data_IF_153323121405
#
_entry.id   IF_153323121405
#
_cell.length_a   1.000
_cell.length_b   1.000
_cell.length_c   1.000
_cell.angle_alpha   90.00
_cell.angle_beta   90.00
_cell.angle_gamma   90.00
#
_symmetry.space_group_name_H-M   'P 1'
#
loop_
_entity.id
_entity.type
_entity.pdbx_description
1 polymer ?
#
# COMPACT_ATOMS: atom_id res chain seq x y z
N UNK A 1 -29.74 -24.36 11.65
CA UNK A 1 -28.71 -24.11 11.87
C UNK A 1 -28.15 -22.91 12.86
N UNK A 2 -27.50 -22.50 14.10
CA UNK A 2 -27.60 -21.40 14.63
C UNK A 2 -26.45 -21.15 14.21
N UNK A 3 -26.83 -19.46 14.24
CA UNK A 3 -25.44 -18.21 13.80
C UNK A 3 -24.76 -18.58 14.60
N UNK A 4 -23.26 -19.12 13.72
CA UNK A 4 -21.84 -19.19 14.56
C UNK A 4 -21.97 -17.61 14.32
N UNK A 5 -21.81 -16.97 15.72
CA UNK A 5 -20.65 -15.51 16.12
C UNK A 5 -19.54 -16.09 15.07
N UNK A 6 -20.40 -14.51 14.04
CA UNK A 6 -19.07 -14.28 12.94
C UNK A 6 -17.98 -13.82 13.58
N UNK A 7 -16.72 -14.41 13.60
CA UNK A 7 -15.62 -13.39 13.83
C UNK A 7 -15.63 -11.92 13.55
N UNK A 8 -15.96 -10.94 14.14
CA UNK A 8 -15.75 -9.38 14.13
C UNK A 8 -14.11 -9.37 14.35
N UNK A 9 -13.88 -7.92 13.46
CA UNK A 9 -12.53 -7.20 13.43
C UNK A 9 -12.33 -7.39 15.18
N UNK A 10 -12.95 -6.56 15.78
CA UNK A 10 -13.02 -6.53 17.57
C UNK A 10 -12.54 -8.19 18.52
N UNK A 11 -13.65 -8.76 17.82
CA UNK A 11 -13.76 -10.52 18.22
C UNK A 11 -12.16 -11.01 18.45
N UNK A 12 -11.86 -10.96 17.00
CA UNK A 12 -10.37 -11.35 16.90
C UNK A 12 -9.50 -10.40 17.56
N UNK A 13 -9.54 -9.46 17.36
CA UNK A 13 -8.52 -8.32 18.36
C UNK A 13 -8.50 -8.77 19.70
N UNK A 14 -9.88 -9.20 19.92
CA UNK A 14 -9.77 -9.32 21.54
C UNK A 14 -9.14 -10.56 22.32
N UNK A 15 -9.56 -11.79 21.04
CA UNK A 15 -8.71 -13.38 21.54
C UNK A 15 -7.45 -13.01 20.80
N UNK A 16 -6.79 -12.10 20.55
CA UNK A 16 -5.31 -11.95 20.20
C UNK A 16 -4.66 -11.38 21.72
N UNK A 17 -5.53 -10.90 22.71
CA UNK A 17 -5.51 -10.78 24.08
C UNK A 17 -4.07 -9.31 24.56
N UNK A 18 -3.64 -9.13 25.89
CA UNK A 18 -2.84 -8.17 26.03
C UNK A 18 -3.29 -7.16 25.65
N UNK A 19 -4.53 -6.64 25.06
CA UNK A 19 -5.32 -5.38 25.05
C UNK A 19 -4.29 -3.91 25.53
N UNK A 20 -4.43 -3.89 27.27
CA UNK A 20 -3.84 -2.78 27.67
C UNK A 20 -2.28 -2.74 27.10
N UNK A 21 -1.76 -3.62 26.61
CA UNK A 21 -0.29 -3.53 26.56
C UNK A 21 -0.49 -2.59 25.01
N UNK A 22 -1.08 -3.12 24.20
CA UNK A 22 -1.15 -2.78 23.00
C UNK A 22 -1.76 -1.31 22.90
N UNK A 23 -1.60 -0.68 21.39
CA UNK A 23 -2.03 0.61 21.11
C UNK A 23 -2.29 1.00 19.76
N UNK A 24 -2.30 2.21 19.34
CA UNK A 24 -2.71 2.55 17.89
C UNK A 24 -2.29 3.84 18.30
N UNK A 25 -1.23 4.45 17.66
CA UNK A 25 -0.18 5.83 18.21
C UNK A 25 -0.80 6.26 16.35
N UNK A 26 -1.19 7.84 16.32
CA UNK A 26 -1.50 8.64 15.63
C UNK A 26 0.56 10.04 15.66
N UNK A 27 0.50 11.13 14.91
CA UNK A 27 0.82 11.87 15.54
C UNK A 27 0.77 12.75 16.27
N UNK A 28 -0.59 12.54 17.04
CA UNK A 28 -1.04 13.50 17.98
C UNK A 28 -1.56 13.23 19.19
N UNK A 29 -1.75 11.61 19.16
CA UNK A 29 -2.45 11.01 19.83
C UNK A 29 -2.12 9.32 19.86
N UNK A 30 -2.51 8.82 21.02
CA UNK A 30 -2.07 7.69 21.53
C UNK A 30 -3.46 7.07 21.71
N UNK A 31 -3.82 5.73 21.55
CA UNK A 31 -5.41 4.98 22.22
C UNK A 31 -4.46 3.71 22.72
N UNK A 32 -4.82 3.30 23.97
CA UNK A 32 -4.48 1.97 23.96
C UNK A 32 -5.86 0.80 23.62
N UNK A 33 -5.89 -0.38 23.28
CA UNK A 33 -6.85 -0.92 23.13
C UNK A 33 -7.41 -1.49 23.92
N UNK A 34 -7.46 -1.63 25.09
CA UNK A 34 -7.86 -1.67 26.17
C UNK A 34 -9.15 -0.59 26.66
N UNK A 35 -8.60 0.49 26.28
CA UNK A 35 -9.88 1.46 26.30
C UNK A 35 -11.12 1.52 25.54
N UNK A 36 -11.24 0.64 24.42
CA UNK A 36 -12.11 0.12 23.39
C UNK A 36 -12.73 -0.90 24.24
N UNK A 37 -12.63 -1.36 25.52
CA UNK A 37 -12.99 -2.60 26.28
C UNK A 37 -14.89 -1.99 26.33
N UNK A 38 -14.31 -0.31 27.04
CA UNK A 38 -15.94 -0.30 28.08
C UNK A 38 -15.83 1.41 27.54
N UNK A 39 -15.45 1.65 26.24
CA UNK A 39 -15.32 2.90 25.21
C UNK A 39 -15.26 2.80 24.07
N UNK A 40 -16.18 3.93 23.58
CA UNK A 40 -16.05 4.39 22.13
C UNK A 40 -15.80 5.72 21.07
N UNK A 41 -14.72 5.45 20.43
CA UNK A 41 -14.22 6.69 19.56
C UNK A 41 -15.43 7.51 18.62
N UNK A 42 -16.50 7.05 18.54
CA UNK A 42 -17.51 7.05 18.03
C UNK A 42 -18.56 8.37 18.90
N UNK A 43 -18.64 8.53 20.08
CA UNK A 43 -19.01 9.04 20.75
C UNK A 43 -20.10 8.41 21.21
N UNK A 44 -19.91 7.04 21.35
CA UNK A 44 -21.04 6.07 22.16
C UNK A 44 -21.99 6.06 21.14
N UNK A 45 -22.17 6.72 19.82
CA UNK A 45 -23.08 6.17 18.94
C UNK A 45 -23.10 5.17 17.94
N UNK A 46 -22.43 4.15 18.18
CA UNK A 46 -22.05 2.80 17.18
C UNK A 46 -23.65 2.52 16.84
N UNK A 47 -24.37 2.28 17.74
CA UNK A 47 -26.06 1.88 17.55
C UNK A 47 -26.63 2.75 15.82
N UNK A 48 -26.62 3.99 15.53
CA UNK A 48 -27.36 4.68 15.04
C UNK A 48 -26.21 4.17 13.46
N UNK A 49 -24.45 3.50 13.48
CA UNK A 49 -24.72 3.32 12.48
C UNK A 49 -24.72 1.35 12.30
N UNK A 50 -25.21 0.64 13.08
CA UNK A 50 -25.96 -0.70 12.44
C UNK A 50 -26.89 -0.82 11.49
N UNK A 51 -25.95 -2.11 10.90
CA UNK A 51 -26.88 -1.91 9.51
C UNK A 51 -26.81 -0.95 8.02
N UNK A 52 -26.39 0.01 8.35
CA UNK A 52 -25.93 0.53 7.46
C UNK A 52 -24.57 0.48 6.54
N UNK A 53 -24.66 1.70 5.73
CA UNK A 53 -23.69 1.81 4.80
C UNK A 53 -22.73 2.87 4.83
N UNK A 54 -21.62 2.46 5.66
CA UNK A 54 -20.79 3.60 6.45
C UNK A 54 -19.60 4.58 5.42
N UNK A 55 -19.77 5.67 5.19
CA UNK A 55 -18.21 6.34 4.43
C UNK A 55 -17.56 6.38 5.74
N UNK A 56 -16.36 6.01 5.64
CA UNK A 56 -15.01 6.43 6.56
C UNK A 56 -14.00 7.90 6.43
N UNK A 57 -14.47 8.60 6.24
CA UNK A 57 -13.81 10.07 5.46
C UNK A 57 -13.61 10.94 6.82
N UNK A 58 -12.28 10.35 7.23
CA UNK A 58 -11.27 11.16 8.40
C UNK A 58 -10.17 11.59 7.47
N UNK A 59 -9.25 13.14 8.63
CA UNK A 59 -8.25 13.07 7.91
C UNK A 59 -7.02 12.72 8.52
N UNK A 60 -7.12 12.02 9.87
CA UNK A 60 -6.79 11.30 10.69
C UNK A 60 -6.71 9.86 10.48
N UNK A 61 -5.44 9.33 9.96
CA UNK A 61 -5.10 7.70 9.96
C UNK A 61 -5.78 6.94 11.56
N UNK A 62 -5.31 7.50 12.69
CA UNK A 62 -5.65 6.97 13.92
C UNK A 62 -7.75 7.00 14.29
N UNK A 63 -8.12 7.58 14.28
CA UNK A 63 -9.70 8.05 13.72
C UNK A 63 -9.98 7.19 12.90
N UNK A 64 -9.97 6.72 11.63
CA UNK A 64 -10.25 5.89 11.13
C UNK A 64 -9.60 4.44 11.18
N UNK A 65 -8.49 4.27 12.02
CA UNK A 65 -8.52 3.21 12.72
C UNK A 65 -9.34 2.17 13.41
N UNK A 66 -9.52 2.98 14.49
CA UNK A 66 -10.60 3.06 15.73
C UNK A 66 -12.09 2.74 15.28
N UNK A 67 -12.65 3.88 14.31
CA UNK A 67 -13.73 3.46 13.71
C UNK A 67 -13.81 2.01 12.67
N UNK A 68 -13.16 1.91 12.08
CA UNK A 68 -12.54 0.42 11.31
C UNK A 68 -12.56 -0.97 12.33
N UNK A 69 -12.17 -0.60 13.85
CA UNK A 69 -12.27 -1.74 14.66
C UNK A 69 -13.93 -1.80 15.07
N UNK A 70 -14.07 -0.90 15.53
CA UNK A 70 -15.57 -0.15 15.86
C UNK A 70 -16.69 -1.07 15.08
N UNK A 71 -16.87 -0.83 13.46
CA UNK A 71 -18.02 -0.58 12.75
C UNK A 71 -17.90 -2.14 12.05
N UNK A 72 -16.72 -2.72 11.79
CA UNK A 72 -16.83 -3.98 11.67
C UNK A 72 -17.89 -4.86 12.31
N UNK A 73 -18.59 -5.89 11.54
CA UNK A 73 -19.23 -6.98 12.54
C UNK A 73 -21.07 -5.77 12.81
N UNK A 74 -20.45 -4.54 12.79
CA UNK A 74 -21.90 -3.67 13.17
C UNK A 74 -22.34 -3.42 12.19
N UNK A 75 -21.43 -2.57 11.22
CA UNK A 75 -21.68 -2.10 10.16
C UNK A 75 -22.28 -2.84 8.76
N UNK A 76 -22.90 -2.71 7.99
CA UNK A 76 -23.49 -3.61 6.39
C UNK A 76 -22.48 -2.94 5.75
N UNK A 77 -21.54 -2.12 5.66
CA UNK A 77 -21.20 -1.85 4.69
C UNK A 77 -19.94 -0.53 5.75
N UNK A 78 -18.60 -1.07 5.35
CA UNK A 78 -17.87 0.45 4.92
C UNK A 78 -16.65 0.41 3.82
N UNK A 79 -16.93 2.03 3.77
CA UNK A 79 -16.06 2.41 2.47
C UNK A 79 -15.25 3.02 2.84
N UNK A 80 -13.93 2.79 2.77
CA UNK A 80 -12.80 3.77 3.37
C UNK A 80 -12.19 5.01 2.42
N UNK A 81 -12.50 5.92 2.75
CA UNK A 81 -12.15 6.89 2.03
C UNK A 81 -10.94 7.71 2.23
N UNK A 82 -9.71 7.27 1.18
CA UNK A 82 -8.30 7.91 1.01
C UNK A 82 -8.55 9.36 1.37
N UNK A 83 -7.94 10.18 1.90
CA UNK A 83 -7.80 11.89 1.95
C UNK A 83 -7.59 12.60 1.33
N UNK A 84 -6.91 11.61 -0.37
CA UNK A 84 -6.95 12.66 -1.64
C UNK A 84 -7.71 11.92 -2.30
N UNK A 85 -8.91 11.61 -2.01
CA UNK A 85 -10.04 11.50 -3.18
C UNK A 85 -10.86 12.75 -3.06
N UNK A 86 -10.88 13.01 -4.39
CA UNK A 86 -11.27 14.19 -5.19
C UNK A 86 -12.62 14.74 -4.43
N UNK A 87 -13.29 15.95 -4.42
CA UNK A 87 -14.34 15.98 -3.66
C UNK A 87 -15.28 15.73 -4.39
N UNK A 88 -15.14 15.87 -6.41
CA UNK A 88 -15.68 15.84 -7.31
C UNK A 88 -16.33 14.29 -7.26
N UNK A 89 -15.88 13.64 -6.80
CA UNK A 89 -16.10 12.18 -6.71
C UNK A 89 -16.81 11.34 -5.43
N UNK A 90 -16.92 12.09 -4.48
CA UNK A 90 -17.45 12.00 -3.35
C UNK A 90 -19.40 11.45 -3.69
N UNK A 91 -19.79 12.20 -4.43
CA UNK A 91 -21.34 11.94 -4.73
C UNK A 91 -21.37 10.93 -5.34
N UNK A 92 -20.32 10.32 -6.28
CA UNK A 92 -20.19 9.33 -7.49
C UNK A 92 -20.50 7.55 -6.52
N UNK A 93 -19.10 8.33 -5.13
CA UNK A 93 -18.74 7.25 -3.90
C UNK A 93 -19.95 7.10 -3.16
N UNK A 94 -20.67 8.23 -2.68
CA UNK A 94 -22.07 7.87 -2.02
C UNK A 94 -23.27 6.93 -2.65
N UNK A 95 -23.53 7.37 -3.91
CA UNK A 95 -24.48 6.78 -4.48
C UNK A 95 -24.17 5.31 -4.86
N UNK A 96 -23.12 4.82 -5.55
CA UNK A 96 -22.24 3.81 -5.61
C UNK A 96 -22.43 3.05 -4.49
N UNK A 97 -22.18 3.46 -3.62
CA UNK A 97 -21.72 2.56 -2.20
C UNK A 97 -23.61 2.77 -1.74
N UNK A 98 -24.44 3.21 -2.11
CA UNK A 98 -25.73 3.46 -1.33
C UNK A 98 -25.33 3.90 0.50
N UNK A 99 -24.55 4.96 0.32
CA UNK A 99 -23.86 5.23 1.80
C UNK A 99 -24.90 6.32 2.27
N UNK A 100 -25.17 5.73 3.29
CA UNK A 100 -26.28 6.36 4.18
C UNK A 100 -25.73 7.05 5.64
N UNK A 101 -24.72 6.70 6.22
CA UNK A 101 -23.80 7.04 7.21
C UNK A 101 -22.51 7.68 6.60
N UNK A 102 -22.05 8.85 7.57
CA UNK A 102 -20.76 8.92 7.44
C UNK A 102 -20.13 9.54 9.39
N UNK A 103 -18.73 8.35 9.06
CA UNK A 103 -17.77 8.63 9.89
C UNK A 103 -17.02 9.20 9.37
N UNK A 104 -16.66 11.03 10.88
CA UNK A 104 -15.51 11.26 9.97
C UNK A 104 -14.81 12.52 11.25
N UNK A 105 -13.72 12.61 11.51
CA UNK A 105 -13.30 13.82 12.52
C UNK A 105 -13.38 15.10 12.66
N UNK A 106 -13.84 15.81 11.18
CA UNK A 106 -14.08 17.19 11.35
C UNK A 106 -15.47 17.10 11.66
N UNK A 107 -15.25 18.93 12.08
CA UNK A 107 -16.01 19.39 12.88
C UNK A 107 -17.36 20.36 11.78
N UNK A 108 -18.19 20.66 12.11
CA UNK A 108 -19.30 21.76 11.80
C UNK A 108 -19.90 21.65 10.48
N UNK A 109 -20.45 22.37 9.12
CA UNK A 109 -21.27 22.24 8.71
C UNK A 109 -20.31 21.33 7.28
N UNK A 110 -18.78 21.55 7.15
CA UNK A 110 -18.06 21.02 6.27
C UNK A 110 -17.76 19.15 6.36
N UNK A 111 -18.41 19.02 7.93
CA UNK A 111 -18.44 17.37 8.11
C UNK A 111 -19.48 16.68 7.39
N UNK A 112 -20.22 17.06 6.71
CA UNK A 112 -21.15 16.37 5.85
C UNK A 112 -20.57 15.99 4.17
N UNK A 113 -21.65 14.86 3.95
CA UNK A 113 -21.47 14.07 2.46
C UNK A 113 -22.80 14.70 1.97
N UNK A 114 -22.84 14.88 0.81
CA UNK A 114 -24.38 15.43 0.01
C UNK A 114 -24.61 14.16 -0.47
N UNK A 115 -25.88 14.14 0.35
CA UNK A 115 -27.30 12.75 0.51
C UNK A 115 -26.97 11.83 1.40
N UNK A 116 -26.35 12.21 2.58
CA UNK A 116 -26.07 11.33 3.83
C UNK A 116 -26.52 12.04 5.28
N UNK A 117 -27.06 11.05 5.84
CA UNK A 117 -28.36 11.89 6.62
C UNK A 117 -27.99 11.54 8.23
N UNK A 118 -26.73 10.68 7.66
CA UNK A 118 -26.17 10.27 9.76
C UNK A 118 -24.91 10.95 9.39
N UNK A 119 -24.54 11.72 9.87
CA UNK A 119 -22.98 11.88 10.53
C UNK A 119 -22.64 11.60 12.05
N UNK A 120 -21.47 11.06 12.15
CA UNK A 120 -20.73 10.70 13.79
C UNK A 120 -19.59 10.98 13.99
N UNK A 121 -19.19 11.35 14.59
CA UNK A 121 -17.92 12.07 14.66
C UNK A 121 -17.28 11.40 15.52
N UNK A 122 -15.66 10.71 14.87
CA UNK A 122 -15.01 10.15 15.49
C UNK A 122 -13.67 10.50 16.18
N UNK A 123 -13.35 10.56 17.19
CA UNK A 123 -12.39 10.88 17.57
C UNK A 123 -11.37 10.08 18.64
N UNK A 124 -9.99 10.62 19.03
CA UNK A 124 -8.84 9.53 19.68
C UNK A 124 -9.48 9.30 21.25
N UNK A 125 -10.28 10.81 21.50
CA UNK A 125 -10.96 10.76 22.98
C UNK A 125 -11.78 9.98 23.22
N UNK A 126 -11.63 8.61 23.80
CA UNK A 126 -12.31 7.61 24.28
C UNK A 126 -13.86 7.96 24.92
N UNK A 127 -15.03 7.64 24.53
CA UNK A 127 -16.14 7.84 25.68
C UNK A 127 -16.19 7.14 26.48
N UNK A 128 -16.17 6.91 27.27
CA UNK A 128 -16.88 5.38 28.50
C UNK A 128 -17.96 4.99 27.89
N UNK A 129 -18.44 4.04 27.50
CA UNK A 129 -20.23 3.41 27.33
C UNK A 129 -19.75 1.91 26.94
N UNK A 130 -21.15 1.43 27.48
CA UNK A 130 -21.10 0.05 27.31
C UNK A 130 -21.76 -0.12 26.01
N UNK A 131 -21.04 -1.06 25.17
CA UNK A 131 -21.51 -1.23 23.52
C UNK A 131 -21.21 -2.79 23.66
N UNK A 132 -22.07 -3.32 22.71
CA UNK A 132 -22.32 -4.53 22.27
C UNK A 132 -21.73 -4.48 21.08
N UNK A 133 -20.67 -5.03 20.96
CA UNK A 133 -19.75 -4.87 19.62
C UNK A 133 -20.57 -6.65 19.10
N UNK A 134 -21.50 -6.74 18.75
CA UNK A 134 -22.19 -8.21 18.47
C UNK A 134 -21.70 -8.30 16.80
N UNK A 135 -20.86 -8.89 16.23
CA UNK A 135 -20.51 -9.48 14.96
C UNK A 135 -21.84 -10.14 14.19
N UNK A 136 -23.07 -9.18 14.04
CA UNK A 136 -24.45 -9.62 13.07
C UNK A 136 -24.40 -9.86 11.61
N UNK A 137 -23.59 -8.71 10.79
CA UNK A 137 -23.06 -8.41 10.05
C UNK A 137 -21.73 -9.07 8.70
N UNK A 138 -21.70 -9.62 8.50
CA UNK A 138 -20.36 -9.75 7.37
C UNK A 138 -20.16 -8.76 6.92
N UNK A 139 -19.32 -7.99 7.35
CA UNK A 139 -18.97 -6.19 7.01
C UNK A 139 -18.60 -6.27 5.65
N UNK A 140 -19.03 -5.54 4.55
CA UNK A 140 -18.18 -5.76 3.18
C UNK A 140 -17.17 -3.97 3.22
N UNK A 141 -15.97 -4.62 3.17
CA UNK A 141 -14.97 -3.12 2.79
C UNK A 141 -14.56 -3.25 1.83
N UNK A 142 -15.04 -1.80 1.35
CA UNK A 142 -15.12 -1.12 0.46
C UNK A 142 -13.81 -0.47 -0.07
N UNK A 143 -12.69 -0.86 -0.75
CA UNK A 143 -11.53 0.11 -1.05
C UNK A 143 -11.32 0.77 -2.40
N UNK A 144 -11.39 2.11 -2.31
CA UNK A 144 -11.22 2.96 -3.82
C UNK A 144 -9.86 2.18 -4.49
N UNK A 145 -9.98 2.29 -5.81
CA UNK A 145 -8.82 2.23 -6.59
C UNK A 145 -8.92 3.66 -7.57
N UNK A 146 -7.49 3.66 -7.94
CA UNK A 146 -7.54 4.61 -9.10
C UNK A 146 -7.71 3.85 -10.66
N UNK A 147 -8.82 4.43 -10.53
CA UNK A 147 -9.54 3.48 -12.70
C UNK A 147 -8.93 3.97 -13.71
N UNK A 148 -8.37 3.67 -14.60
CA UNK A 148 -7.99 3.62 -15.50
C UNK A 148 -8.63 5.08 -16.50
N UNK A 149 -9.75 5.07 -16.25
CA UNK A 149 -10.70 6.34 -16.62
C UNK A 149 -11.16 7.33 -15.77
N UNK A 150 -10.07 7.58 -14.72
CA UNK A 150 -9.73 8.79 -13.58
C UNK A 150 -11.15 8.80 -12.89
N UNK A 151 -12.32 7.68 -12.81
CA UNK A 151 -12.78 7.69 -12.02
C UNK A 151 -13.03 6.14 -10.58
N UNK A 152 -13.02 6.47 -9.66
CA UNK A 152 -12.23 5.39 -8.69
C UNK A 152 -13.54 4.66 -8.80
N UNK A 153 -12.72 2.74 -8.74
CA UNK A 153 -13.37 1.71 -8.60
C UNK A 153 -13.45 1.17 -7.35
N UNK A 154 -14.96 1.05 -7.25
CA UNK A 154 -14.99 0.48 -5.66
C UNK A 154 -14.86 -1.38 -5.62
N UNK A 155 -13.57 -1.98 -4.79
CA UNK A 155 -13.40 -3.29 -4.55
C UNK A 155 -13.54 -3.29 -4.03
N UNK A 156 -15.18 -4.70 -3.66
CA UNK A 156 -15.70 -4.94 -2.69
C UNK A 156 -14.43 -6.56 -1.83
N UNK A 157 -14.39 -6.50 -0.40
CA UNK A 157 -13.94 -7.42 0.48
C UNK A 157 -14.47 -7.73 1.68
N UNK A 158 -14.43 -8.47 2.21
CA UNK A 158 -14.68 -9.16 3.67
C UNK A 158 -13.57 -8.99 4.46
N UNK A 159 -13.86 -9.09 5.60
CA UNK A 159 -12.84 -9.34 6.58
C UNK A 159 -12.01 -10.79 6.41
N UNK A 160 -12.80 -11.42 5.87
CA UNK A 160 -12.44 -12.78 5.79
C UNK A 160 -11.37 -12.75 4.67
N UNK A 161 -11.37 -12.17 3.55
CA UNK A 161 -10.69 -12.34 2.22
C UNK A 161 -9.16 -11.30 2.69
N UNK A 162 -9.67 -10.45 3.80
CA UNK A 162 -8.54 -9.32 4.15
C UNK A 162 -7.72 -10.11 4.90
N UNK A 163 -8.09 -10.58 5.93
CA UNK A 163 -7.65 -11.21 7.21
C UNK A 163 -6.62 -12.69 6.53
N UNK A 164 -7.16 -13.70 5.41
CA UNK A 164 -6.73 -14.51 4.97
C UNK A 164 -5.29 -14.93 4.94
N UNK A 165 -4.59 -13.47 4.53
CA UNK A 165 -3.09 -13.54 4.39
C UNK A 165 -2.44 -13.65 5.90
N UNK A 166 -3.03 -13.62 6.60
CA UNK A 166 -2.53 -13.26 8.18
C UNK A 166 -2.71 -14.41 9.17
N UNK A 167 -1.27 -15.21 8.52
CA UNK A 167 -0.91 -16.47 9.76
C UNK A 167 -1.01 -16.20 11.11
N UNK A 168 -1.48 -16.23 12.05
CA UNK A 168 -1.85 -16.58 13.45
C UNK A 168 -0.04 -17.07 13.87
N UNK A 169 0.67 -16.44 14.24
CA UNK A 169 2.22 -16.95 14.75
C UNK A 169 3.41 -16.06 13.17
N UNK A 170 2.78 -15.88 12.25
CA UNK A 170 3.64 -15.65 10.86
C UNK A 170 4.51 -14.17 11.85
N UNK A 171 4.42 -13.72 13.52
CA UNK A 171 5.19 -13.02 13.84
C UNK A 171 6.49 -13.07 14.28
N UNK A 172 7.70 -12.61 14.11
CA UNK A 172 9.20 -12.63 14.31
C UNK A 172 9.57 -12.96 16.11
N UNK A 173 8.53 -13.67 16.41
CA UNK A 173 8.48 -14.24 18.32
C UNK A 173 8.61 -13.64 19.17
N UNK A 174 8.28 -12.11 18.40
CA UNK A 174 7.15 -11.46 19.85
C UNK A 174 6.12 -10.75 19.26
N UNK A 175 5.36 -10.24 19.52
CA UNK A 175 4.52 -8.61 19.21
C UNK A 175 5.29 -7.72 19.08
N UNK A 176 5.50 -7.08 17.39
CA UNK A 176 6.27 -6.15 17.55
C UNK A 176 5.68 -5.01 17.83
N UNK A 177 6.32 -4.12 17.68
CA UNK A 177 5.45 -2.53 17.19
C UNK A 177 5.74 -2.15 15.89
N UNK A 178 4.66 -2.01 14.79
CA UNK A 178 4.18 -1.82 13.51
C UNK A 178 4.48 -0.80 12.83
N UNK A 179 4.72 0.09 12.03
CA UNK A 179 4.54 1.22 11.21
C UNK A 179 4.51 0.81 9.54
N UNK A 180 4.12 2.04 9.57
CA UNK A 180 3.64 1.61 7.65
C UNK A 180 3.77 3.16 7.15
N UNK A 181 4.72 3.52 6.34
CA UNK A 181 4.10 4.90 5.40
C UNK A 181 2.83 4.72 4.48
N UNK A 182 2.40 3.45 4.32
CA UNK A 182 1.06 3.34 3.42
C UNK A 182 -0.03 4.14 4.36
N UNK A 183 -0.96 4.84 3.72
CA UNK A 183 -2.34 5.00 4.32
C UNK A 183 -3.20 3.64 4.71
N UNK A 184 -3.71 3.70 5.49
CA UNK A 184 -4.80 2.38 5.77
C UNK A 184 -5.54 2.42 5.22
N UNK A 185 -6.24 3.38 4.94
CA UNK A 185 -7.72 3.35 3.79
C UNK A 185 -7.50 2.77 2.45
N UNK A 186 -6.06 2.49 2.61
CA UNK A 186 -5.64 1.82 0.83
C UNK A 186 -5.09 0.28 1.32
N UNK A 187 -5.51 -0.51 0.65
CA UNK A 187 -5.10 -2.11 0.50
C UNK A 187 -4.06 -2.33 0.98
N UNK A 188 -2.92 -1.89 0.66
CA UNK A 188 -1.13 -1.86 1.35
C UNK A 188 -1.54 -1.59 2.61
N UNK A 189 -1.66 -0.30 3.04
CA UNK A 189 -1.69 -0.02 4.67
C UNK A 189 -3.31 -0.89 5.38
N UNK A 190 -4.08 -1.18 4.95
CA UNK A 190 -4.86 -1.71 5.73
C UNK A 190 -4.49 -3.35 6.11
N UNK A 191 -3.68 -3.61 5.34
CA UNK A 191 -2.78 -4.96 5.43
C UNK A 191 -2.03 -5.26 6.57
N UNK A 192 -1.47 -3.98 6.56
CA UNK A 192 -0.44 -3.99 7.78
C UNK A 192 -1.38 -3.84 9.34
N UNK A 193 -2.48 -3.05 8.89
CA UNK A 193 -3.43 -2.44 9.87
C UNK A 193 -3.91 -3.85 10.48
N UNK A 194 -4.45 -4.30 9.37
CA UNK A 194 -4.87 -5.73 10.01
C UNK A 194 -4.11 -6.73 10.62
N UNK A 195 -2.61 -6.74 9.83
CA UNK A 195 -1.45 -8.01 10.24
C UNK A 195 -1.14 -7.31 11.52
N UNK A 196 -0.93 -5.87 12.07
CA UNK A 196 -1.00 -5.68 13.42
C UNK A 196 -1.49 -6.14 14.53
N UNK A 197 -3.07 -6.11 14.11
CA UNK A 197 -4.13 -6.06 15.28
C UNK A 197 -4.33 -7.65 15.39
N UNK A 198 -4.36 -8.22 14.49
CA UNK A 198 -4.39 -10.36 14.51
C UNK A 198 -3.43 -10.65 14.66
N UNK A 199 -2.11 -10.28 14.83
CA UNK A 199 -0.60 -10.63 15.43
C UNK A 199 -0.16 -9.96 16.94
N UNK A 200 -1.67 -9.15 17.51
CA UNK A 200 -0.95 -9.00 18.94
C UNK A 200 -0.14 -7.79 18.98
N UNK A 201 0.13 -7.08 17.88
CA UNK A 201 1.00 -5.66 18.58
C UNK A 201 0.33 -4.50 18.42
N UNK A 202 1.31 -3.24 18.54
CA UNK A 202 0.91 -2.37 18.58
C UNK A 202 1.24 -1.35 17.02
N UNK A 203 0.76 -0.37 16.57
CA UNK A 203 0.81 0.30 15.47
C UNK A 203 0.80 1.67 15.36
N UNK A 204 1.95 1.89 15.01
CA UNK A 204 2.43 3.78 14.51
C UNK A 204 2.17 4.05 13.61
N UNK A 205 0.76 4.86 13.53
CA UNK A 205 0.33 5.01 12.26
C UNK A 205 1.54 6.78 11.33
N UNK A 206 1.56 6.72 10.00
CA UNK A 206 1.97 7.74 9.56
C UNK A 206 1.05 9.03 9.35
N UNK A 207 1.70 9.74 9.42
CA UNK A 207 0.40 11.36 8.99
C UNK A 207 0.90 11.91 7.38
N UNK A 208 -0.57 12.35 7.15
CA UNK A 208 -0.06 12.91 6.03
C UNK A 208 0.80 14.12 5.75
N UNK A 209 0.46 15.08 6.61
CA UNK A 209 0.94 16.23 6.61
C UNK A 209 2.68 16.35 7.47
N UNK A 210 2.69 15.15 8.37
CA UNK A 210 4.20 14.85 8.36
C UNK A 210 5.44 14.48 7.54
N UNK A 211 6.61 15.24 7.94
CA UNK A 211 7.67 15.14 7.13
C UNK A 211 8.00 13.51 7.27
N UNK A 212 8.89 13.05 6.29
CA UNK A 212 9.66 11.57 6.28
C UNK A 212 10.69 11.46 7.64
N UNK A 213 11.55 12.82 7.64
CA UNK A 213 12.13 13.50 9.13
C UNK A 213 11.11 12.73 10.39
N UNK A 214 10.61 13.81 10.74
CA UNK A 214 10.03 13.84 11.80
C UNK A 214 8.87 11.99 12.41
N UNK A 215 8.27 11.78 10.96
CA UNK A 215 8.09 9.94 10.88
C UNK A 215 8.57 9.44 11.81
N UNK A 216 10.23 9.47 10.80
CA UNK A 216 10.96 8.60 11.79
C UNK A 216 11.67 8.59 12.80
N UNK A 217 11.44 9.98 12.99
CA UNK A 217 11.76 10.28 14.69
C UNK A 217 10.86 9.89 15.54
N UNK A 218 9.76 9.97 15.27
CA UNK A 218 8.12 9.48 16.30
C UNK A 218 8.23 7.89 15.96
N UNK A 219 8.37 7.67 14.89
CA UNK A 219 8.47 6.01 15.13
C UNK A 219 9.74 5.67 15.91
N UNK A 220 10.82 5.73 15.88
CA UNK A 220 12.03 6.00 16.98
C UNK A 220 11.65 5.76 18.13
N UNK A 221 10.91 6.50 18.32
CA UNK A 221 11.00 6.90 19.81
C UNK A 221 9.94 6.06 20.37
N UNK A 222 8.65 5.53 19.74
CA UNK A 222 7.62 4.34 19.75
C UNK A 222 8.56 2.86 19.68
N UNK A 223 9.63 3.31 19.59
CA UNK A 223 10.79 1.85 19.23
C UNK A 223 9.84 0.78 18.08
N UNK A 224 9.66 1.36 17.23
CA UNK A 224 9.03 0.94 15.59
C UNK A 224 10.00 -0.38 15.48
N UNK A 225 9.50 -1.65 15.12
CA UNK A 225 10.60 -2.92 15.18
C UNK A 225 10.42 -3.16 13.38
N UNK A 226 9.29 -2.94 13.12
CA UNK A 226 8.68 -3.84 12.31
C UNK A 226 8.14 -2.03 11.09
N UNK A 227 8.65 -2.40 9.99
CA UNK A 227 7.92 -0.86 8.87
C UNK A 227 7.85 -1.35 7.46
N UNK A 228 6.78 -1.06 7.00
CA UNK A 228 6.02 -1.70 5.58
C UNK A 228 6.19 -0.24 5.09
N UNK A 229 6.65 -0.33 3.75
CA UNK A 229 6.70 0.97 2.71
C UNK A 229 6.90 0.52 1.17
N UNK A 230 7.02 1.47 0.37
CA UNK A 230 6.82 1.29 -1.14
C UNK A 230 8.61 1.25 -1.17
N UNK A 231 9.14 0.86 -2.11
CA UNK A 231 10.47 1.05 -2.87
C UNK A 231 11.03 2.55 -2.79
N UNK A 232 10.07 3.41 -3.55
CA UNK A 232 9.44 4.93 -3.00
C UNK A 232 9.74 5.77 -2.03
N UNK A 233 9.19 4.95 -1.23
CA UNK A 233 9.14 5.20 0.38
C UNK A 233 10.44 4.79 0.68
N UNK A 234 10.94 3.74 0.83
CA UNK A 234 12.20 3.50 1.29
C UNK A 234 13.47 4.36 0.83
N UNK A 235 13.15 4.64 -0.39
CA UNK A 235 14.35 5.88 -0.99
C UNK A 235 14.87 6.64 -0.21
N UNK A 236 13.16 7.44 -0.16
CA UNK A 236 12.95 8.86 0.74
C UNK A 236 13.75 8.87 1.63
N UNK A 237 13.24 7.87 2.71
CA UNK A 237 13.65 7.55 3.83
C UNK A 237 14.97 7.31 3.76
N UNK A 238 15.88 6.36 3.50
CA UNK A 238 17.22 6.58 3.35
C UNK A 238 18.31 7.52 2.78
N UNK A 239 17.10 9.00 2.21
CA UNK A 239 18.16 9.86 2.14
C UNK A 239 18.09 11.03 3.27
N UNK A 240 17.29 10.77 4.34
CA UNK A 240 17.39 11.35 5.40
C UNK A 240 18.33 10.76 6.36
N UNK A 241 19.05 11.88 7.15
CA UNK A 241 19.93 11.13 8.10
C UNK A 241 19.11 10.83 9.05
N UNK A 242 17.83 10.70 9.37
CA UNK A 242 17.01 10.35 10.50
C UNK A 242 16.57 9.44 10.52
N UNK A 243 16.67 8.31 9.07
CA UNK A 243 16.62 6.95 9.03
C UNK A 243 17.45 6.11 9.87
N UNK A 244 18.47 6.68 10.52
CA UNK A 244 19.05 5.54 11.68
C UNK A 244 18.18 6.15 12.91
N UNK A 245 17.11 6.80 13.00
CA UNK A 245 16.57 7.24 14.68
C UNK A 245 16.02 5.81 14.78
N UNK A 246 15.70 4.72 13.65
CA UNK A 246 14.94 3.49 13.49
C UNK A 246 15.87 2.61 13.54
N UNK A 247 15.24 1.32 14.36
CA UNK A 247 16.31 -0.09 14.19
C UNK A 247 15.41 -1.08 14.07
N UNK A 248 14.81 -1.20 12.79
CA UNK A 248 14.12 -2.21 12.29
C UNK A 248 14.85 -4.20 12.80
N UNK A 249 13.25 -4.83 12.73
CA UNK A 249 14.06 -5.91 12.64
C UNK A 249 13.41 -6.89 11.76
N UNK A 250 12.53 -6.20 10.75
CA UNK A 250 11.94 -6.28 9.61
C UNK A 250 11.31 -5.27 8.87
N UNK A 251 12.29 -5.43 7.56
CA UNK A 251 11.70 -4.24 6.51
C UNK A 251 10.98 -4.92 5.68
N UNK A 252 9.61 -4.50 4.99
CA UNK A 252 8.35 -5.13 3.96
C UNK A 252 8.38 -4.18 3.33
N UNK A 253 8.81 -4.43 1.74
CA UNK A 253 8.36 -3.46 0.74
C UNK A 253 7.54 -3.82 -0.08
N UNK A 254 6.17 -3.26 -0.99
CA UNK A 254 5.20 -3.82 -1.39
C UNK A 254 4.53 -2.40 -2.06
N UNK A 255 3.76 -3.02 -3.34
CA UNK A 255 2.90 -2.02 -4.13
C UNK A 255 3.93 -1.45 -5.21
N UNK A 256 5.46 -1.47 -5.28
CA UNK A 256 5.95 -1.18 -6.46
C UNK A 256 7.56 -2.38 -6.69
N UNK A 257 7.92 -2.48 -7.62
CA UNK A 257 8.72 -3.29 -8.00
C UNK A 257 9.89 -3.31 -7.40
N UNK A 258 10.32 -4.09 -6.41
CA UNK A 258 11.68 -3.91 -5.49
C UNK A 258 12.85 -4.56 -6.27
N UNK A 259 13.60 -3.41 -7.05
CA UNK A 259 14.61 -3.87 -7.68
C UNK A 259 16.03 -4.03 -6.60
N UNK A 260 16.79 -4.75 -7.30
CA UNK A 260 18.00 -5.05 -6.53
C UNK A 260 18.81 -4.17 -5.55
N UNK A 261 19.05 -3.20 -6.66
CA UNK A 261 19.47 -1.89 -5.98
C UNK A 261 19.11 -1.61 -4.06
N UNK A 262 17.97 -1.62 -4.44
CA UNK A 262 16.68 -1.27 -2.94
C UNK A 262 16.66 -2.42 -1.81
N UNK A 263 17.30 -3.84 -2.45
CA UNK A 263 16.99 -4.85 -1.35
C UNK A 263 18.04 -4.57 -0.77
N UNK A 264 19.64 -4.41 -1.48
CA UNK A 264 20.98 -4.10 -1.57
C UNK A 264 21.40 -2.95 -0.30
N UNK A 265 20.35 -1.93 -0.64
CA UNK A 265 20.61 -0.48 0.03
C UNK A 265 20.37 -0.48 1.41
N UNK A 266 18.69 -1.59 1.57
CA UNK A 266 18.58 -2.05 2.97
C UNK A 266 18.80 -2.77 3.61
N UNK A 267 19.66 -3.51 2.91
CA UNK A 267 20.69 -4.71 3.96
C UNK A 267 21.49 -4.11 4.43
N UNK A 268 22.33 -3.55 3.50
CA UNK A 268 23.37 -2.50 4.23
C UNK A 268 23.28 -1.59 5.28
N UNK A 269 22.37 -0.90 4.71
CA UNK A 269 21.92 0.18 5.88
C UNK A 269 21.16 -0.43 6.84
N UNK A 270 20.29 -0.92 7.30
CA UNK A 270 19.69 -2.26 8.47
C UNK A 270 20.19 -3.39 8.15
N UNK A 271 21.29 -4.00 8.68
CA UNK A 271 22.32 -4.78 8.59
C UNK A 271 21.26 -6.39 9.20
N UNK A 272 20.88 -5.82 10.59
CA UNK A 272 20.02 -6.39 11.70
C UNK A 272 18.69 -7.31 10.97
N UNK A 273 18.27 -6.07 10.18
CA UNK A 273 16.88 -6.19 9.56
C UNK A 273 16.89 -7.52 8.86
N UNK A 274 15.71 -8.10 9.14
CA UNK A 274 15.16 -9.13 7.77
C UNK A 274 14.54 -8.22 6.56
N UNK A 275 15.11 -8.24 5.13
CA UNK A 275 14.64 -7.39 4.25
C UNK A 275 13.70 -8.22 3.38
N UNK A 276 12.27 -7.99 3.17
CA UNK A 276 11.42 -9.00 2.46
C UNK A 276 10.52 -7.57 1.17
N UNK A 277 10.31 -8.28 0.47
CA UNK A 277 9.27 -7.66 -0.46
C UNK A 277 8.04 -8.27 -0.87
N UNK A 278 7.19 -8.15 -1.39
CA UNK A 278 5.56 -8.62 -1.62
C UNK A 278 4.79 -8.11 -2.53
N UNK A 279 4.73 -9.04 -3.53
CA UNK A 279 3.64 -8.95 -4.26
C UNK A 279 2.07 -8.71 -3.81
N UNK A 280 1.62 -7.66 -3.56
CA UNK A 280 -0.42 -7.41 -3.61
C UNK A 280 -1.38 -6.05 -4.65
N UNK A 281 -2.30 -6.93 -4.72
CA UNK A 281 -2.94 -5.76 -5.21
C UNK A 281 -4.09 -5.72 -4.59
N UNK A 282 -4.75 -4.96 -4.87
CA UNK A 282 -6.25 -4.99 -4.45
C UNK A 282 -7.67 -5.72 -4.54
N UNK A 283 -7.20 -6.11 -5.94
CA UNK A 283 -8.25 -6.73 -6.60
C UNK A 283 -7.85 -8.93 -6.30
N UNK A 284 -6.53 -9.05 -6.08
CA UNK A 284 -6.15 -10.06 -6.54
C UNK A 284 -5.53 -10.37 -4.99
N UNK A 285 -5.57 -9.87 -3.79
CA UNK A 285 -4.75 -9.71 -2.16
C UNK A 285 -3.58 -9.98 -2.41
N UNK A 286 -3.21 -10.45 -0.90
CA UNK A 286 -1.63 -10.90 -1.36
C UNK A 286 -1.38 -12.16 -1.95
N UNK A 287 0.04 -11.95 -3.10
CA UNK A 287 0.01 -13.30 -3.34
C UNK A 287 1.62 -14.00 -2.75
N UNK A 288 2.20 -13.09 -2.91
CA UNK A 288 3.88 -13.69 -2.10
C UNK A 288 4.58 -12.52 -1.33
N UNK A 289 5.21 -13.41 -0.38
CA UNK A 289 6.35 -12.78 0.47
C UNK A 289 7.33 -13.60 0.08
N UNK A 290 8.65 -12.74 -0.30
CA UNK A 290 9.89 -13.35 -0.71
C UNK A 290 11.06 -12.38 0.11
N UNK A 291 11.58 -12.86 0.95
CA UNK A 291 12.48 -12.86 2.11
C UNK A 291 14.26 -13.31 1.84
N UNK A 292 14.60 -13.72 0.56
CA UNK A 292 15.82 -14.41 0.00
C UNK A 292 17.12 -13.42 0.14
N UNK A 293 16.44 -11.84 -0.08
CA UNK A 293 17.47 -10.76 -0.33
C UNK A 293 17.62 -10.78 -2.09
N UNK A 294 17.06 -11.41 -2.37
CA UNK A 294 16.71 -11.33 -4.34
C UNK A 294 15.64 -10.83 -4.90
N UNK A 295 15.70 -9.85 -5.69
CA UNK A 295 14.29 -9.62 -6.77
C UNK A 295 13.93 -10.61 -7.77
N UNK A 296 12.47 -10.04 -7.74
CA UNK A 296 12.13 -11.42 -8.59
C UNK A 296 11.44 -11.94 -7.94
N UNK A 297 10.75 -13.03 -8.13
CA UNK A 297 9.67 -13.86 -7.04
C UNK A 297 10.65 -15.59 -7.80
N UNK A 298 10.88 -15.99 -6.81
CA UNK A 298 11.09 -17.99 -7.73
C UNK A 298 10.32 -17.99 -8.12
N UNK A 299 10.86 -19.21 -9.34
CA UNK A 299 9.86 -19.47 -10.58
C UNK A 299 9.43 -21.15 -9.53
N UNK A 300 9.34 -21.10 -8.83
CA UNK A 300 9.32 -22.16 -8.04
C UNK A 300 7.71 -22.52 -7.23
N UNK A 301 7.48 -20.82 -7.18
CA UNK A 301 6.06 -20.44 -6.47
C UNK A 301 5.00 -20.63 -7.46
N UNK A 302 5.41 -20.97 -8.85
CA UNK A 302 4.45 -20.70 -10.17
C UNK A 302 3.88 -21.99 -10.15
N UNK A 303 2.54 -22.27 -10.42
CA UNK A 303 2.34 -23.44 -11.05
C UNK A 303 1.90 -24.54 -9.61
N UNK A 304 1.83 -24.11 -8.49
CA UNK A 304 1.59 -24.43 -7.25
C UNK A 304 0.03 -25.16 -7.13
N UNK A 305 -0.64 -26.30 -7.36
CA UNK A 305 -1.87 -27.00 -7.02
C UNK A 305 -1.80 -26.92 -5.78
N UNK A 306 -3.10 -26.51 -5.04
CA UNK A 306 -3.52 -26.82 -3.74
C UNK A 306 -2.51 -26.06 -2.71
N UNK A 307 -2.12 -24.42 -3.57
CA UNK A 307 -1.12 -23.55 -2.11
C UNK A 307 -2.51 -22.78 -1.55
N UNK A 308 -2.67 -22.15 -0.47
CA UNK A 308 -3.87 -20.72 -0.33
C UNK A 308 -3.57 -19.97 -1.47
N UNK A 309 -2.72 -19.87 -2.10
CA UNK A 309 -2.37 -18.81 -3.43
C UNK A 309 -1.94 -19.46 -4.62
N UNK A 310 -3.18 -19.62 -5.58
CA UNK A 310 -1.92 -20.43 -6.70
C UNK A 310 -1.78 -19.13 -7.40
N UNK A 311 -0.70 -19.04 -8.57
CA UNK A 311 0.18 -18.03 -9.41
C UNK A 311 0.35 -19.01 -10.69
N UNK A 312 0.03 -18.34 -12.32
CA UNK A 312 0.38 -18.47 -12.74
C UNK A 312 0.57 -17.33 -13.97
N UNK A 313 1.77 -17.62 -14.81
CA UNK A 313 2.22 -16.64 -15.63
C UNK A 313 1.25 -16.92 -17.42
N UNK A 314 0.35 -16.44 -17.69
CA UNK A 314 -0.43 -16.30 -19.32
C UNK A 314 0.05 -15.23 -19.76
N UNK A 315 0.26 -15.18 -21.17
CA UNK A 315 0.54 -14.08 -21.94
C UNK A 315 1.45 -12.69 -21.44
N UNK A 316 2.33 -13.58 -20.56
CA UNK A 316 3.41 -12.79 -19.78
C UNK A 316 2.18 -11.88 -18.49
N UNK A 317 1.43 -12.11 -18.44
CA UNK A 317 0.62 -11.34 -17.25
C UNK A 317 0.47 -12.68 -16.00
N UNK A 318 0.97 -12.05 -14.86
CA UNK A 318 0.44 -12.67 -13.46
C UNK A 318 -0.82 -12.88 -13.52
N UNK A 319 -1.46 -14.36 -13.25
CA UNK A 319 -3.08 -14.43 -12.56
C UNK A 319 -2.73 -14.93 -11.28
N UNK A 320 -3.81 -15.18 -10.57
CA UNK A 320 -3.94 -15.20 -9.31
C UNK A 320 -5.21 -15.40 -8.79
N UNK A 321 -5.09 -17.22 -8.15
CA UNK A 321 -6.46 -17.45 -7.49
C UNK A 321 -6.26 -17.65 -6.41
N UNK A 322 -7.12 -17.24 -5.30
CA UNK A 322 -6.86 -17.46 -3.39
C UNK A 322 -8.45 -16.66 -3.23
N UNK A 323 -8.61 -17.10 -2.10
CA UNK A 323 -9.49 -17.25 -1.07
C UNK A 323 -9.57 -15.60 -0.40
N UNK A 324 -8.15 -14.89 -0.73
CA UNK A 324 -7.99 -13.60 -0.60
C UNK A 324 -8.23 -12.74 -1.66
N UNK A 325 -8.88 -12.86 -2.83
CA UNK A 325 -9.54 -12.23 -3.82
C UNK A 325 -10.87 -11.47 -3.28
N UNK A 326 -10.81 -10.29 -4.14
CA UNK A 326 -12.05 -9.59 -3.52
C UNK A 326 -13.06 -10.42 -4.68
N UNK A 327 -14.53 -9.88 -3.87
CA UNK A 327 -15.48 -10.32 -4.11
C UNK A 327 -15.94 -9.69 -5.44
N UNK A 328 -15.23 -8.53 -5.91
CA UNK A 328 -15.95 -8.37 -7.29
C UNK A 328 -15.82 -6.51 -6.79
N UNK A 329 -16.90 -5.89 -8.33
CA UNK A 329 -16.29 -4.55 -7.72
C UNK A 329 -18.03 -4.12 -7.90
N UNK A 330 -18.37 -2.75 -6.34
CA UNK A 330 -19.35 -2.26 -6.52
C UNK A 330 -19.95 -1.43 -7.78
N UNK A 331 -21.02 -1.43 -8.23
CA UNK A 331 -21.72 -0.81 -9.32
C UNK A 331 -21.26 -0.57 -10.12
N UNK A 332 -20.09 -1.60 -11.15
CA UNK A 332 -19.80 -2.22 -12.02
C UNK A 332 -20.93 -2.90 -12.90
N UNK A 333 -20.65 -2.92 -14.53
CA UNK A 333 -21.39 -3.34 -15.28
C UNK A 333 -20.87 -5.01 -15.01
N UNK A 334 -21.26 -6.23 -14.52
CA UNK A 334 -21.20 -7.41 -13.87
C UNK A 334 -20.04 -8.02 -14.80
N UNK A 335 -18.92 -7.60 -14.90
CA UNK A 335 -17.51 -8.08 -15.08
C UNK A 335 -17.17 -8.62 -14.17
N UNK A 336 -16.96 -9.89 -14.50
CA UNK A 336 -16.06 -10.70 -12.91
C UNK A 336 -14.76 -10.15 -12.96
N UNK A 337 -14.19 -10.35 -11.84
CA UNK A 337 -12.57 -9.96 -11.40
C UNK A 337 -12.61 -10.78 -11.97
N UNK A 338 -12.66 -12.26 -11.76
CA UNK A 338 -12.01 -13.33 -12.33
C UNK A 338 -12.42 -14.46 -13.70
N UNK A 339 -11.35 -14.61 -14.20
CA UNK A 339 -11.99 -15.76 -15.47
C UNK A 339 -12.80 -16.89 -14.80
N UNK A 340 -12.92 -17.67 -15.80
CA UNK A 340 -13.74 -19.30 -15.45
C UNK A 340 -12.98 -19.90 -14.62
N UNK A 341 -12.08 -19.97 -14.50
CA UNK A 341 -10.63 -20.89 -13.90
C UNK A 341 -10.86 -20.24 -12.23
N UNK A 342 -11.33 -18.96 -12.52
CA UNK A 342 -11.46 -18.35 -10.89
C UNK A 342 -9.89 -17.33 -10.67
N UNK A 343 -9.25 -17.23 -11.83
CA UNK A 343 -7.99 -16.27 -11.41
C UNK A 343 -8.33 -15.05 -11.93
N UNK A 344 -8.03 -14.09 -11.19
CA UNK A 344 -8.04 -12.52 -11.47
C UNK A 344 -6.51 -12.32 -12.33
N UNK A 345 -7.18 -11.92 -13.32
CA UNK A 345 -5.37 -11.09 -14.22
C UNK A 345 -5.10 -9.53 -13.37
N UNK A 346 -3.77 -9.84 -13.16
CA UNK A 346 -3.10 -8.62 -12.56
C UNK A 346 -2.56 -7.34 -13.74
N UNK A 347 -2.35 -7.46 -14.79
CA UNK A 347 -2.07 -6.78 -15.60
C UNK A 347 -0.48 -6.50 -15.47
N UNK A 348 -0.10 -7.17 -14.73
CA UNK A 348 1.29 -7.04 -14.13
C UNK A 348 2.36 -7.67 -15.30
N UNK A 349 2.98 -7.48 -15.59
CA UNK A 349 3.74 -8.17 -16.75
C UNK A 349 5.30 -8.85 -15.88
N UNK A 350 5.49 -10.36 -16.44
CA UNK A 350 6.66 -11.01 -15.42
C UNK A 350 7.37 -11.37 -17.10
N UNK A 351 8.67 -11.98 -16.64
CA UNK A 351 9.60 -12.50 -17.85
C UNK A 351 10.33 -13.38 -16.86
N UNK A 352 10.59 -14.69 -17.15
CA UNK A 352 11.19 -15.52 -17.00
C UNK A 352 12.66 -15.20 -16.95
N UNK A 353 13.87 -15.34 -15.81
CA UNK A 353 15.10 -15.06 -16.41
C UNK A 353 15.65 -16.10 -15.35
N UNK A 354 16.50 -17.13 -16.05
CA UNK A 354 17.12 -18.28 -15.05
C UNK A 354 15.71 -19.55 -14.27
N UNK A 355 15.86 -18.84 -12.80
CA UNK A 355 15.29 -19.92 -12.05
C UNK A 355 13.87 -18.71 -11.26
N UNK A 356 13.79 -17.39 -11.59
CA UNK A 356 13.04 -16.31 -11.45
C UNK A 356 12.19 -15.57 -12.12
N UNK A 357 11.09 -15.38 -11.91
CA UNK A 357 10.70 -14.36 -12.54
C UNK A 357 10.59 -12.90 -12.03
N UNK A 358 10.94 -11.73 -12.95
CA UNK A 358 11.02 -10.75 -12.82
C UNK A 358 9.63 -10.13 -13.43
N UNK A 359 9.02 -9.00 -12.46
CA UNK A 359 8.28 -7.93 -12.64
C UNK A 359 8.75 -7.17 -13.82
N UNK A 360 8.78 -6.85 -14.89
CA UNK A 360 8.99 -5.83 -16.21
C UNK A 360 8.30 -4.30 -15.99
N UNK A 361 6.80 -4.69 -16.06
CA UNK A 361 6.09 -3.55 -15.72
C UNK A 361 4.35 -3.77 -15.81
N UNK A 362 3.52 -2.80 -15.96
CA UNK A 362 2.03 -2.94 -16.19
C UNK A 362 1.66 -3.06 -17.66
N UNK A 363 1.11 -3.94 -18.04
CA UNK A 363 0.50 -3.94 -19.39
C UNK A 363 -0.11 -2.57 -20.23
N UNK A 364 -0.42 -1.58 -18.91
CA UNK A 364 -0.80 0.00 -19.45
C UNK A 364 -0.14 0.76 -19.13
N UNK A 365 1.55 0.50 -19.08
CA UNK A 365 2.18 1.40 -18.52
C UNK A 365 3.44 1.35 -19.89
N UNK A 366 2.99 0.59 -20.89
CA UNK A 366 4.22 -0.01 -21.96
C UNK A 366 4.27 1.58 -22.84
N UNK A 367 5.53 1.53 -23.12
CA UNK A 367 5.95 2.83 -24.03
C UNK A 367 6.07 2.42 -25.28
N UNK A 368 5.27 2.56 -26.11
CA UNK A 368 5.60 2.18 -27.24
C UNK A 368 6.76 2.96 -28.37
N UNK A 369 7.81 2.35 -29.00
CA UNK A 369 8.91 3.00 -29.42
C UNK A 369 8.68 2.23 -31.01
N UNK A 370 7.91 2.98 -31.88
CA UNK A 370 8.22 2.61 -32.82
C UNK A 370 7.76 0.95 -33.60
N UNK A 371 6.88 1.14 -32.48
CA UNK A 371 6.33 -0.70 -32.74
C UNK A 371 6.70 -1.65 -31.83
N UNK A 372 7.95 -0.98 -31.16
CA UNK A 372 8.52 -1.79 -29.86
C UNK A 372 8.33 -1.53 -29.06
N UNK A 373 7.75 -2.78 -27.80
CA UNK A 373 7.67 -2.25 -26.33
C UNK A 373 8.42 -2.15 -25.75
N UNK A 374 8.46 -1.26 -24.63
CA UNK A 374 9.30 -0.80 -23.84
C UNK A 374 8.88 -0.85 -22.24
N UNK A 375 8.97 -1.12 -21.40
CA UNK A 375 8.97 -1.29 -19.87
C UNK A 375 9.47 -0.03 -19.08
N UNK A 376 9.30 0.91 -18.62
CA UNK A 376 9.37 1.82 -18.03
C UNK A 376 10.63 1.63 -16.90
N UNK A 377 9.90 0.68 -15.79
CA UNK A 377 10.55 -0.39 -14.96
C UNK A 377 11.90 -0.91 -14.74
N UNK A 378 12.09 -1.51 -16.55
CA UNK A 378 12.97 -2.55 -16.81
C UNK A 378 13.97 -1.48 -17.09
N UNK A 379 14.25 -0.45 -17.13
CA UNK A 379 14.88 0.72 -17.51
C UNK A 379 15.38 1.16 -16.44
N UNK A 380 14.48 1.42 -15.66
CA UNK A 380 14.63 2.29 -14.25
C UNK A 380 15.28 1.43 -13.06
N UNK A 381 15.28 -0.13 -13.23
CA UNK A 381 15.92 -1.17 -12.37
C UNK A 381 17.65 -1.27 -13.31
N UNK A 382 17.78 -0.69 -14.56
CA UNK A 382 19.01 -0.42 -14.96
C UNK A 382 19.73 0.89 -14.19
N UNK A 383 18.97 1.80 -14.50
CA UNK A 383 19.54 3.02 -14.00
C UNK A 383 19.99 3.30 -12.44
N UNK A 384 19.04 2.73 -11.74
CA UNK A 384 19.23 2.58 -10.34
C UNK A 384 20.38 1.66 -9.53
N UNK A 385 20.96 1.00 -10.68
CA UNK A 385 22.04 0.18 -10.43
C UNK A 385 22.99 1.27 -10.48
N UNK A 386 23.09 2.30 -11.18
CA UNK A 386 24.32 2.78 -10.83
C UNK A 386 24.37 3.67 -9.65
N UNK A 387 25.67 3.63 -8.49
CA UNK A 387 26.07 3.87 -7.40
C UNK A 387 25.53 5.60 -6.88
N UNK A 388 25.70 6.23 -8.20
CA UNK A 388 25.34 8.00 -7.81
C UNK A 388 23.63 8.14 -8.32
N UNK A 389 22.75 6.93 -8.23
CA UNK A 389 21.59 7.14 -8.47
C UNK A 389 20.80 7.02 -7.27
N UNK A 390 19.77 7.97 -6.57
CA UNK A 390 18.73 7.83 -5.70
C UNK A 390 17.49 7.16 -6.08
N UNK A 391 17.01 7.93 -7.25
CA UNK A 391 15.81 6.98 -7.70
C UNK A 391 15.62 7.33 -9.25
N UNK A 392 15.06 7.09 -10.30
CA UNK A 392 14.96 7.24 -11.48
C UNK A 392 13.44 7.28 -11.68
N UNK A 393 13.01 8.06 -12.98
CA UNK A 393 11.35 8.14 -13.04
C UNK A 393 11.43 7.91 -14.97
N UNK A 394 11.04 6.91 -15.53
CA UNK A 394 11.22 6.58 -17.23
C UNK A 394 9.54 7.24 -17.83
N UNK A 395 10.24 7.75 -18.96
CA UNK A 395 8.61 8.52 -19.14
C UNK A 395 9.04 8.17 -20.62
N UNK A 396 7.73 8.12 -21.52
CA UNK A 396 7.01 8.27 -22.94
C UNK A 396 8.02 9.76 -22.85
N UNK A 397 8.42 10.60 -24.40
CA UNK A 397 8.77 11.60 -24.76
C UNK A 397 7.53 11.40 -26.47
N UNK A 398 7.07 12.53 -26.71
CA UNK A 398 6.10 12.25 -28.03
C UNK A 398 7.21 12.55 -29.11
N UNK A 399 7.44 11.93 -30.23
CA UNK A 399 8.39 11.76 -31.45
C UNK A 399 7.47 11.97 -32.43
N UNK A 400 7.72 12.59 -33.48
CA UNK A 400 7.03 12.49 -34.97
C UNK A 400 7.83 11.49 -35.58
N UNK A 401 8.61 11.03 -35.26
CA UNK A 401 9.50 9.37 -36.09
C UNK A 401 8.93 8.31 -35.74
N UNK A 402 9.09 7.82 -34.17
CA UNK A 402 8.50 6.91 -33.69
C UNK A 402 7.39 6.73 -32.95
N UNK A 403 6.61 7.79 -32.94
CA UNK A 403 5.47 7.79 -31.84
C UNK A 403 5.87 8.36 -30.40
N UNK A 404 7.05 7.67 -29.96
CA UNK A 404 7.11 7.99 -28.61
C UNK A 404 8.87 7.59 -28.53
N UNK A 405 9.89 8.09 -27.31
CA UNK A 405 11.29 7.97 -27.23
C UNK A 405 11.14 7.95 -26.01
N UNK A 406 11.98 7.09 -25.37
CA UNK A 406 12.36 6.95 -23.78
C UNK A 406 12.89 8.30 -23.41
N UNK A 407 12.84 8.55 -22.07
CA UNK A 407 13.59 9.37 -21.30
C UNK A 407 13.36 9.33 -19.85
N UNK A 408 14.38 9.66 -18.96
CA UNK A 408 14.37 9.24 -17.85
C UNK A 408 14.78 10.83 -17.08
N UNK A 409 13.87 10.95 -15.70
CA UNK A 409 14.23 12.07 -14.67
C UNK A 409 15.26 11.13 -13.67
N UNK A 410 16.41 11.72 -13.24
CA UNK A 410 17.06 11.04 -12.50
C UNK A 410 17.53 11.92 -10.64
N UNK A 411 17.29 11.17 -9.37
CA UNK A 411 17.58 12.27 -8.63
C UNK A 411 18.75 11.78 -8.29
N UNK A 412 19.79 12.06 -7.92
CA UNK A 412 21.65 12.00 -7.60
C UNK A 412 21.75 11.71 -5.75
N UNK A 413 22.12 10.85 -5.67
CA UNK A 413 22.39 11.17 -4.34
C UNK A 413 23.48 11.67 -3.78
N UNK A 414 23.25 12.31 -2.07
CA UNK A 414 23.61 13.38 -1.68
C UNK A 414 25.09 13.02 -1.69
N UNK A 415 26.51 13.75 -2.33
CA UNK A 415 27.88 13.53 -1.78
C UNK A 415 28.10 13.14 -0.53
N UNK A 416 28.84 12.09 0.18
CA UNK A 416 29.28 12.03 1.58
C UNK A 416 30.34 12.34 1.66
N UNK A 417 30.70 13.64 1.75
CA UNK A 417 31.78 14.53 2.55
C UNK A 417 31.62 15.88 2.16
N UNK A 418 32.50 16.98 2.56
CA UNK A 418 32.28 18.23 2.52
C UNK A 418 33.89 18.74 0.86
N UNK A 419 33.74 17.51 0.47
CA UNK A 419 34.62 18.09 -0.80
C UNK A 419 35.22 17.05 -1.83
N UNK A 420 34.28 17.95 -3.02
CA UNK A 420 33.85 17.98 -4.28
C UNK A 420 33.37 18.88 -4.67
N UNK A 421 33.90 19.42 -5.45
CA UNK A 421 33.19 20.21 -6.72
C UNK A 421 32.08 19.58 -7.78
N UNK A 422 30.76 19.28 -7.98
CA UNK A 422 30.18 18.86 -8.42
C UNK A 422 31.14 18.24 -9.72
N UNK A 423 30.76 17.39 -9.80
CA UNK A 423 31.75 16.45 -10.67
C UNK A 423 30.38 16.66 -12.22
N UNK A 424 30.79 17.07 -13.11
CA UNK A 424 30.17 17.67 -14.18
C UNK A 424 28.79 16.63 -14.60
N UNK A 425 27.66 17.60 -14.17
CA UNK A 425 26.62 16.75 -14.69
C UNK A 425 26.34 15.37 -16.03
N UNK A 426 27.33 16.28 -17.29
CA UNK A 426 27.88 15.50 -18.36
C UNK A 426 28.47 14.42 -18.22
N UNK A 427 29.36 14.26 -17.38
CA UNK A 427 29.58 12.86 -16.70
C UNK A 427 28.94 11.50 -16.06
N UNK A 428 28.30 12.12 -15.18
CA UNK A 428 26.86 11.49 -14.61
C UNK A 428 26.01 10.74 -15.25
N UNK A 429 25.54 11.16 -16.58
CA UNK A 429 24.54 11.22 -17.60
C UNK A 429 25.25 10.43 -18.68
N UNK A 430 25.95 10.38 -18.65
CA UNK A 430 27.04 9.64 -19.60
C UNK A 430 27.29 8.22 -19.38
N UNK A 431 27.74 8.41 -17.81
CA UNK A 431 27.75 7.06 -16.99
C UNK A 431 26.71 5.84 -16.99
N UNK A 432 25.37 6.89 -16.97
CA UNK A 432 24.03 6.22 -16.99
C UNK A 432 23.68 5.46 -18.31
N UNK A 433 23.97 6.81 -18.84
CA UNK A 433 23.92 5.97 -20.87
C UNK A 433 24.33 4.72 -21.15
N UNK A 434 25.55 4.78 -20.73
CA UNK A 434 26.56 3.68 -21.28
C UNK A 434 25.78 2.34 -20.36
N UNK A 435 25.55 2.90 -19.08
CA UNK A 435 25.36 1.52 -18.66
C UNK A 435 24.46 0.93 -19.24
N UNK A 436 22.98 1.85 -19.39
CA UNK A 436 21.63 1.29 -20.48
C UNK A 436 22.43 0.90 -21.69
N UNK A 437 23.09 1.72 -22.59
CA UNK A 437 23.59 0.77 -23.24
C UNK A 437 24.23 -1.03 -23.62
N UNK A 438 24.59 -0.87 -22.19
CA UNK A 438 25.76 -2.17 -22.16
C UNK A 438 24.54 -3.41 -21.87
N UNK A 439 23.31 -3.37 -21.10
CA UNK A 439 22.35 -3.71 -20.29
C UNK A 439 20.64 -3.77 -21.01
N UNK A 440 20.45 -2.60 -21.98
CA UNK A 440 19.55 -3.29 -22.73
C UNK A 440 19.53 -3.30 -24.22
N UNK A 441 17.83 -3.18 -25.08
CA UNK A 441 18.16 -3.90 -26.79
C UNK A 441 18.15 -1.93 -26.81
N UNK A 442 18.89 -1.18 -27.80
CA UNK A 442 19.10 -0.19 -28.53
C UNK A 442 17.55 0.86 -28.28
N UNK A 443 16.25 0.52 -28.28
CA UNK A 443 15.10 1.28 -28.68
C UNK A 443 14.69 1.46 -27.08
N UNK A 444 14.73 0.33 -25.84
CA UNK A 444 14.75 0.63 -24.43
C UNK A 444 15.68 1.62 -24.40
N UNK A 445 16.76 2.21 -25.15
CA UNK A 445 18.39 2.68 -23.96
C UNK A 445 17.70 4.66 -23.88
N UNK A 446 17.39 5.16 -23.01
CA UNK A 446 16.53 6.64 -22.98
C UNK A 446 17.44 7.31 -24.18
N UNK A 447 16.93 8.28 -24.46
CA UNK A 447 17.21 9.15 -25.21
C UNK A 447 18.10 10.76 -24.75
N UNK A 448 17.94 10.75 -23.51
CA UNK A 448 18.02 11.88 -22.16
C UNK A 448 17.89 11.46 -20.78
N UNK A 449 19.13 11.78 -20.10
CA UNK A 449 18.89 11.73 -18.82
C UNK A 449 18.36 13.35 -18.76
N UNK A 450 17.54 13.47 -17.32
CA UNK A 450 17.54 14.87 -16.97
C UNK A 450 17.78 14.81 -15.79
N UNK A 451 18.68 15.09 -14.70
CA UNK A 451 19.15 15.57 -13.39
C UNK A 451 18.30 16.35 -12.53
N UNK A 452 16.91 15.58 -11.66
CA UNK A 452 15.90 16.60 -11.15
C UNK A 452 16.61 16.40 -9.28
N UNK A 453 16.11 17.49 -8.72
CA UNK A 453 16.51 17.28 -7.24
C UNK A 453 15.27 16.70 -6.41
N UNK A 454 14.40 16.07 -7.06
CA UNK A 454 13.06 15.23 -6.43
C UNK A 454 12.08 14.80 -7.60
N UNK A 455 11.70 13.84 -7.52
CA UNK A 455 10.91 13.02 -8.20
C UNK A 455 9.42 13.05 -6.87
N UNK A 456 8.04 13.30 -7.97
CA UNK A 456 6.72 13.14 -6.99
C UNK A 456 6.26 12.62 -6.97
N UNK A 457 5.55 11.59 -5.77
CA UNK A 457 5.30 10.89 -5.54
C UNK A 457 3.83 10.97 -4.66
N UNK A 458 2.86 10.26 -5.52
CA UNK A 458 1.42 10.23 -5.70
C UNK A 458 1.34 10.19 -3.73
N UNK A 459 0.33 10.33 -3.36
CA UNK A 459 -0.20 9.82 -2.03
C UNK A 459 -0.12 8.30 -1.67
N UNK A 460 -0.42 7.42 -2.68
CA UNK A 460 -0.04 5.87 -2.65
C UNK A 460 1.01 5.56 -2.16
N UNK A 461 2.11 6.27 -2.17
CA UNK A 461 3.71 6.62 -2.26
C UNK A 461 4.34 5.77 -3.32
N UNK A 462 3.36 5.60 -4.11
CA UNK A 462 4.23 5.27 -5.89
C UNK A 462 4.90 6.57 -6.74
N UNK A 463 5.73 6.34 -7.32
CA UNK A 463 6.05 7.39 -8.10
C UNK A 463 4.83 7.74 -9.25
N UNK A 464 4.74 9.11 -8.82
CA UNK A 464 3.38 9.47 -9.97
C UNK A 464 4.01 9.51 -11.52
N UNK A 465 3.57 8.28 -12.17
CA UNK A 465 3.57 8.33 -13.54
C UNK A 465 2.56 9.18 -14.29
N UNK A 466 2.70 10.66 -14.95
CA UNK A 466 1.74 10.88 -15.40
C UNK A 466 1.45 10.20 -17.00
N UNK A 467 0.37 9.68 -17.16
CA UNK A 467 -0.17 9.22 -18.82
C UNK A 467 0.26 10.39 -19.87
N UNK A 468 1.29 9.50 -20.68
CA UNK A 468 1.38 10.54 -21.38
C UNK A 468 0.72 10.70 -22.61
#
# INVERSE_FOLDING_TARGET
MPQSDRDSLWNLVSAAGRLSDRSLSGANAKVALGDLVRGSSLGGRLEELRGRSVLVATRDQLTAALALVELDGVARRVVLCPPDLPGEHVPLVVATAAADALVTDRAGPEAGAPGVGCVVTCSPNITPTEIERSGRFDTEWILLTSGTTGLPKMVVHTLSSLAGPIKSGDTLGSPGVWSTFYDIRRYGGLQIFLRTLLGGGSLVLSDAQESTGDFLIRAGAHGVTHVSGTPSHWRRALMSPLARRIAPQYVRLSGEIADQAILDHLQAFYPEARVAHAFASTEAGVAFVVGDGLAGVPASLMGRRDADVEMKVEDGSLRIRSARTATGYLGGPGESLADAEGFVDTGDMLELRGDRYYFVGRRGGIINVGGLKVHPEEVEAVINRHPRVQMSLVKARKSPITGAIVVADVVVRPAAGPSGAPAGGATLESEILDACRRALAPHKVPAAIRLVPSLDVAASGKLARLDA
#
